data_IF_537737370203
#
_entry.id   IF_537737370203
#
_cell.length_a   1.000
_cell.length_b   1.000
_cell.length_c   1.000
_cell.angle_alpha   90.00
_cell.angle_beta   90.00
_cell.angle_gamma   90.00
#
_symmetry.space_group_name_H-M   'P 1'
#
loop_
_entity.id
_entity.type
_entity.pdbx_description
1 polymer ?
#
# COMPACT_ATOMS: atom_id res chain seq x y z
N UNK A 1 20.94 -14.86 17.86
CA UNK A 1 21.27 -14.34 16.60
C UNK A 1 20.11 -14.83 15.83
N UNK A 2 18.77 -14.65 15.57
CA UNK A 2 18.05 -14.83 14.94
C UNK A 2 18.37 -14.47 12.74
N UNK A 3 17.85 -15.23 12.70
CA UNK A 3 18.81 -15.68 11.00
C UNK A 3 17.64 -14.03 10.38
N UNK A 4 18.59 -13.20 9.45
CA UNK A 4 17.81 -12.36 9.12
C UNK A 4 17.19 -12.37 7.63
N UNK A 5 17.00 -13.72 7.21
CA UNK A 5 16.14 -13.84 6.10
C UNK A 5 14.52 -13.44 5.96
N UNK A 6 14.32 -13.35 7.08
CA UNK A 6 12.58 -13.82 7.29
C UNK A 6 11.81 -12.36 7.09
N UNK A 7 12.14 -11.40 7.38
CA UNK A 7 11.35 -10.14 7.74
C UNK A 7 10.64 -9.70 6.11
N UNK A 8 10.93 -10.38 4.93
CA UNK A 8 10.04 -9.96 3.82
C UNK A 8 8.69 -10.49 3.94
N UNK A 9 8.61 -11.79 4.47
CA UNK A 9 7.41 -12.84 4.74
C UNK A 9 6.55 -12.67 5.88
N UNK A 10 6.97 -11.43 6.40
CA UNK A 10 6.40 -11.33 8.05
C UNK A 10 4.99 -11.30 7.44
N UNK A 11 3.55 -12.29 7.85
CA UNK A 11 2.56 -12.36 8.28
C UNK A 11 2.43 -11.45 8.94
N UNK A 12 1.61 -10.11 9.06
CA UNK A 12 1.15 -9.71 10.01
C UNK A 12 -1.21 -9.42 9.98
N UNK A 13 -1.30 -9.50 11.20
CA UNK A 13 -2.76 -9.32 11.58
C UNK A 13 -2.38 -7.58 11.87
N UNK A 14 -3.68 -6.46 11.32
CA UNK A 14 -4.12 -5.36 12.23
C UNK A 14 -5.55 -5.28 12.73
N UNK A 15 -5.55 -6.87 13.31
CA UNK A 15 -6.89 -6.83 14.09
C UNK A 15 -6.79 -5.71 15.43
N UNK A 16 -7.14 -4.78 15.26
CA UNK A 16 -7.06 -3.45 16.72
C UNK A 16 -5.78 -2.35 16.42
N UNK A 17 -5.38 -3.13 15.17
CA UNK A 17 -3.87 -1.84 14.95
C UNK A 17 -4.49 -1.03 14.27
N UNK A 18 -3.85 0.45 13.99
CA UNK A 18 -4.33 1.07 13.06
C UNK A 18 -2.98 1.95 12.24
N UNK A 19 -2.62 1.79 11.06
CA UNK A 19 -1.58 2.29 10.40
C UNK A 19 -2.34 3.96 9.82
N UNK A 20 -0.93 4.51 9.67
CA UNK A 20 -1.08 6.33 8.91
C UNK A 20 -0.44 6.02 8.31
N UNK A 21 -0.26 6.17 6.87
CA UNK A 21 0.26 7.40 5.86
C UNK A 21 0.00 8.35 5.97
N UNK A 22 1.22 9.58 6.35
CA UNK A 22 1.39 10.99 6.11
C UNK A 22 2.25 11.54 5.68
N UNK A 23 2.18 12.50 4.98
CA UNK A 23 3.57 13.27 4.66
C UNK A 23 4.83 12.38 4.58
N UNK A 24 4.86 11.07 3.70
CA UNK A 24 5.18 10.02 3.05
C UNK A 24 6.08 8.90 3.96
N UNK A 25 5.49 9.30 5.31
CA UNK A 25 5.74 8.20 6.62
C UNK A 25 4.56 7.40 6.90
N UNK A 26 4.83 6.49 7.28
CA UNK A 26 3.50 5.63 7.46
C UNK A 26 4.17 4.82 8.98
N UNK A 27 3.34 5.23 10.18
CA UNK A 27 3.17 4.95 11.69
C UNK A 27 1.89 3.86 12.34
N UNK A 28 2.53 3.49 13.00
CA UNK A 28 1.32 2.13 13.61
C UNK A 28 0.52 3.45 14.78
N UNK A 29 -0.22 2.81 15.34
CA UNK A 29 -1.19 3.42 16.73
C UNK A 29 -0.53 3.89 17.52
N UNK A 30 0.59 3.69 17.59
CA UNK A 30 1.41 4.00 18.98
C UNK A 30 2.68 5.37 18.13
N UNK A 31 2.54 5.58 16.70
CA UNK A 31 3.24 6.60 16.52
C UNK A 31 4.93 6.36 16.09
N UNK A 32 4.89 5.04 16.37
CA UNK A 32 6.10 4.20 15.65
C UNK A 32 5.90 4.27 14.55
N UNK A 33 7.57 4.65 13.44
CA UNK A 33 7.85 5.09 11.85
C UNK A 33 7.75 3.24 11.90
N UNK A 34 6.89 3.16 10.52
CA UNK A 34 7.07 1.52 9.94
C UNK A 34 7.70 1.72 8.83
N UNK A 35 7.46 2.79 7.92
CA UNK A 35 7.80 3.59 6.80
C UNK A 35 8.25 4.45 6.19
N UNK A 36 9.43 4.71 5.62
CA UNK A 36 9.11 6.12 5.13
C UNK A 36 9.26 6.08 3.14
N UNK A 37 8.93 7.26 2.73
CA UNK A 37 9.49 7.51 1.68
C UNK A 37 9.96 8.51 1.55
N UNK A 38 11.11 8.38 0.39
CA UNK A 38 11.88 9.19 -0.35
C UNK A 38 12.82 9.11 -0.96
N UNK A 39 12.96 10.13 -2.54
CA UNK A 39 13.43 10.03 -3.62
C UNK A 39 12.85 8.64 -4.21
N UNK A 40 12.10 8.33 -4.59
CA UNK A 40 10.89 7.03 -5.19
C UNK A 40 11.63 5.83 -4.60
N UNK A 41 11.62 5.78 -2.76
CA UNK A 41 12.19 4.91 -2.19
C UNK A 41 11.56 4.57 -1.02
N UNK A 42 10.54 3.42 -0.46
CA UNK A 42 10.19 2.75 0.56
C UNK A 42 11.39 2.01 1.43
N UNK A 43 11.64 3.12 2.58
CA UNK A 43 12.51 2.89 3.29
C UNK A 43 11.78 2.06 4.90
N UNK A 44 12.11 0.51 4.61
CA UNK A 44 11.56 -0.15 6.38
C UNK A 44 12.81 -0.61 6.60
N UNK A 45 12.58 0.09 7.56
CA UNK A 45 14.02 -0.76 8.48
C UNK A 45 15.18 -0.61 8.10
N UNK A 46 15.69 -1.59 7.70
CA UNK A 46 17.57 -1.39 6.86
C UNK A 46 16.83 -2.39 5.75
N UNK A 47 15.78 -2.41 5.09
CA UNK A 47 15.38 -2.11 3.37
C UNK A 47 14.63 -1.51 2.68
N UNK A 48 14.60 -1.60 1.29
CA UNK A 48 14.39 -0.63 0.46
C UNK A 48 13.83 -1.08 -0.41
N UNK A 49 12.73 -0.72 -1.02
CA UNK A 49 11.89 -0.87 -2.14
C UNK A 49 12.03 0.18 -3.31
N UNK A 50 13.04 0.39 -4.03
CA UNK A 50 12.87 1.39 -5.58
C UNK A 50 11.70 1.09 -6.34
N UNK A 51 10.79 2.57 -6.32
CA UNK A 51 9.91 2.83 -6.94
C UNK A 51 10.11 3.34 -8.19
N UNK A 52 9.34 3.10 -8.58
CA UNK A 52 8.71 3.84 -10.58
C UNK A 52 7.28 3.39 -10.18
N UNK A 53 6.88 4.95 -10.46
CA UNK A 53 5.51 4.91 -10.79
C UNK A 53 5.00 6.15 -12.21
N UNK A 54 4.00 5.63 -12.70
CA UNK A 54 3.63 6.83 -13.77
C UNK A 54 1.93 7.36 -12.93
N UNK A 55 2.46 8.79 -12.22
CA UNK A 55 0.96 9.50 -11.77
C UNK A 55 0.88 10.49 -12.80
N UNK A 56 -0.59 10.07 -13.97
CA UNK A 56 -0.60 11.23 -15.30
C UNK A 56 -0.69 10.97 -16.13
N UNK A 57 0.04 9.46 -16.49
CA UNK A 57 -0.74 8.64 -17.72
C UNK A 57 -1.85 8.17 -17.64
N UNK A 58 -2.52 7.77 -19.03
CA UNK A 58 -4.15 7.22 -18.65
C UNK A 58 -4.43 6.29 -18.42
N UNK A 59 -3.12 5.42 -18.43
CA UNK A 59 -2.64 4.19 -17.59
C UNK A 59 -2.06 4.54 -15.93
N UNK A 60 -2.91 4.28 -14.89
CA UNK A 60 -1.88 3.97 -13.37
C UNK A 60 -1.18 3.11 -13.58
N UNK A 61 0.06 3.16 -13.04
CA UNK A 61 1.21 1.93 -12.44
C UNK A 61 1.87 2.45 -11.70
N UNK A 62 2.00 1.45 -10.74
CA UNK A 62 3.37 1.76 -10.20
C UNK A 62 4.08 0.00 -10.30
N UNK A 63 5.12 0.16 -9.97
CA UNK A 63 6.19 -0.75 -9.72
C UNK A 63 6.99 -0.51 -8.34
N UNK A 64 7.71 -1.37 -7.67
CA UNK A 64 8.68 -1.86 -7.05
C UNK A 64 9.77 -2.39 -6.83
N UNK A 65 11.14 -2.57 -6.83
CA UNK A 65 12.10 -3.42 -6.42
C UNK A 65 12.84 -3.34 -5.28
N UNK A 66 12.84 -4.66 -4.85
CA UNK A 66 13.37 -5.01 -3.79
C UNK A 66 14.42 -5.04 -3.35
N UNK A 67 15.67 -4.74 -2.81
CA UNK A 67 16.99 -5.29 -2.37
C UNK A 67 17.42 -6.26 -3.17
N UNK A 68 16.44 -7.75 -2.72
CA UNK A 68 17.05 -9.04 -2.95
C UNK A 68 16.18 -9.47 -4.81
N UNK A 69 15.29 -8.34 -5.36
CA UNK A 69 15.18 -8.71 -6.71
C UNK A 69 13.72 -9.00 -6.69
N UNK A 70 13.05 -8.95 -5.71
CA UNK A 70 11.53 -9.12 -5.57
C UNK A 70 10.54 -8.58 -6.83
N UNK A 71 9.94 -8.38 -7.33
CA UNK A 71 9.21 -7.40 -8.02
C UNK A 71 7.66 -7.48 -7.72
N UNK A 72 7.35 -5.84 -7.45
CA UNK A 72 6.11 -5.76 -6.99
C UNK A 72 5.34 -4.89 -7.98
N UNK A 73 4.52 -4.99 -8.71
CA UNK A 73 3.45 -4.29 -9.03
C UNK A 73 1.80 -3.86 -9.23
N UNK A 74 1.58 -2.39 -9.81
CA UNK A 74 0.40 -1.91 -9.58
C UNK A 74 -0.10 -1.53 -10.55
N UNK A 75 -1.54 -1.75 -11.06
CA UNK A 75 -2.12 -1.07 -12.05
C UNK A 75 -3.75 -0.60 -12.47
N UNK A 76 -4.01 -0.23 -12.58
CA UNK A 76 -5.50 0.16 -12.85
C UNK A 76 -5.96 -0.93 -14.31
N UNK A 77 -7.18 -1.66 -13.26
CA UNK A 77 -7.39 -2.72 -14.64
C UNK A 77 -8.71 -2.40 -15.98
N UNK A 78 -8.99 -1.40 -15.60
CA UNK A 78 -10.25 -0.79 -15.83
C UNK A 78 -9.67 1.14 -16.69
N UNK A 79 -10.83 1.78 -17.56
CA UNK A 79 -10.56 2.65 -17.65
C UNK A 79 -11.01 3.96 -16.31
N UNK A 80 -11.00 3.77 -15.01
CA UNK A 80 -11.29 4.03 -14.31
C UNK A 80 -10.08 3.30 -12.74
N UNK A 81 -9.34 4.26 -11.54
CA UNK A 81 -9.10 3.59 -10.85
C UNK A 81 -9.70 2.80 -9.67
N UNK A 82 -11.22 2.74 -10.16
CA UNK A 82 -12.10 1.89 -9.49
C UNK A 82 -11.84 0.44 -8.82
N UNK A 83 -11.05 0.01 -9.63
CA UNK A 83 -10.54 -1.22 -9.03
C UNK A 83 -8.78 -1.26 -9.70
N UNK A 84 -8.17 -1.61 -8.82
CA UNK A 84 -6.90 -2.05 -8.99
C UNK A 84 -6.59 -3.59 -9.07
N UNK A 85 -5.13 -4.16 -10.11
CA UNK A 85 -4.77 -5.15 -9.31
C UNK A 85 -3.29 -5.01 -9.24
N UNK A 86 -2.51 -6.06 -7.92
CA UNK A 86 -1.51 -5.89 -7.72
C UNK A 86 -0.77 -7.07 -7.94
N UNK A 87 1.02 -7.34 -8.21
CA UNK A 87 1.62 -8.85 -7.95
C UNK A 87 2.37 -8.71 -6.88
N UNK A 88 2.72 -8.74 -6.03
CA UNK A 88 3.63 -8.53 -4.94
C UNK A 88 4.46 -10.18 -4.69
N UNK A 89 5.63 -10.20 -5.43
CA UNK A 89 6.64 -11.55 -5.52
C UNK A 89 6.02 -12.62 -5.35
N UNK A 90 4.74 -13.09 -6.42
CA UNK A 90 3.66 -14.13 -7.17
C UNK A 90 2.49 -13.98 -5.55
N UNK A 91 2.17 -13.16 -5.34
CA UNK A 91 1.02 -12.84 -4.50
C UNK A 91 0.01 -11.84 -5.03
N UNK A 92 -1.07 -12.50 -5.47
CA UNK A 92 -2.07 -11.28 -6.18
C UNK A 92 -3.11 -10.48 -5.56
N UNK A 93 -3.33 -9.34 -5.55
CA UNK A 93 -4.24 -8.80 -4.67
C UNK A 93 -5.14 -7.98 -5.63
N UNK A 94 -6.37 -7.41 -5.20
CA UNK A 94 -7.43 -6.51 -5.53
C UNK A 94 -7.52 -5.46 -4.64
N UNK A 95 -7.40 -4.36 -5.33
CA UNK A 95 -7.74 -3.14 -4.59
C UNK A 95 -8.90 -2.12 -4.93
N UNK A 96 -10.42 -2.92 -4.65
CA UNK A 96 -11.80 -2.06 -5.08
C UNK A 96 -12.26 -0.80 -4.43
N UNK A 97 -12.26 -0.19 -5.03
CA UNK A 97 -13.15 1.18 -3.85
C UNK A 97 -14.32 0.56 -3.62
N UNK A 98 -15.00 0.58 -2.63
CA UNK A 98 -16.38 0.45 -1.52
C UNK A 98 -17.75 0.91 -2.74
N UNK A 99 -17.25 2.51 -2.78
CA UNK A 99 -18.04 2.88 -4.28
C UNK A 99 -17.66 3.49 -5.22
N UNK A 100 -17.89 4.02 -6.22
CA UNK A 100 -17.01 5.07 -6.69
C UNK A 100 -16.73 6.45 -6.78
N UNK A 101 -17.34 6.77 -5.60
CA UNK A 101 -17.75 8.42 -4.75
C UNK A 101 -16.85 7.84 -3.08
N UNK A 102 -16.58 6.88 -2.69
CA UNK A 102 -15.48 6.64 -1.83
C UNK A 102 -14.66 6.66 -2.03
N UNK A 103 -13.10 7.09 -2.16
CA UNK A 103 -11.80 6.98 -2.08
C UNK A 103 -11.66 5.67 -1.31
N UNK A 104 -12.77 5.33 -0.15
CA UNK A 104 -11.75 3.53 0.54
C UNK A 104 -11.87 2.98 -0.09
N UNK A 105 -11.07 2.01 -0.05
CA UNK A 105 -10.54 0.44 -0.75
C UNK A 105 -10.63 -0.43 -0.08
N UNK A 106 -11.02 -1.75 -0.36
CA UNK A 106 -10.95 -3.12 0.67
C UNK A 106 -10.18 -3.80 -0.48
N UNK A 107 -8.69 -4.31 -0.13
CA UNK A 107 -7.90 -5.01 -0.70
C UNK A 107 -7.93 -6.23 -0.33
N UNK A 108 -8.01 -7.61 -1.11
CA UNK A 108 -8.48 -8.82 -1.19
C UNK A 108 -7.45 -8.96 -1.62
N UNK A 109 -6.94 -10.62 -1.26
CA UNK A 109 -6.12 -11.74 -2.22
C UNK A 109 -7.03 -13.26 -2.98
N UNK A 110 -6.70 -14.01 -3.10
CA UNK A 110 -7.57 -15.05 -3.24
C UNK A 110 -8.52 -16.02 -1.90
N UNK A 111 -7.63 -15.90 -1.03
CA UNK A 111 -8.36 -16.58 0.44
C UNK A 111 -9.14 -15.17 0.62
N UNK A 112 -9.02 -14.19 1.05
CA UNK A 112 -10.12 -13.59 1.08
C UNK A 112 -9.61 -11.85 1.26
N UNK A 113 -10.52 -10.70 1.92
CA UNK A 113 -9.59 -9.71 2.08
C UNK A 113 -9.15 -9.53 3.21
N UNK A 114 -7.79 -8.68 3.05
CA UNK A 114 -6.79 -8.75 3.82
C UNK A 114 -6.81 -7.18 4.38
N UNK A 115 -6.59 -6.13 3.56
CA UNK A 115 -6.88 -4.76 4.28
C UNK A 115 -7.79 -3.72 3.81
N UNK A 116 -8.60 -2.35 4.85
CA UNK A 116 -8.99 -1.72 4.16
C UNK A 116 -8.16 -0.03 4.34
N UNK A 117 -8.14 0.48 3.13
CA UNK A 117 -7.60 1.87 3.44
C UNK A 117 -8.55 2.77 3.13
N UNK A 118 -8.52 4.30 4.17
CA UNK A 118 -9.37 4.99 4.11
C UNK A 118 -8.73 6.47 4.15
N UNK A 119 -9.13 7.26 3.24
CA UNK A 119 -8.19 8.84 2.89
C UNK A 119 -8.93 9.00 4.27
N UNK A 120 -8.44 10.48 5.08
CA UNK A 120 -8.73 11.33 5.61
C UNK A 120 -9.05 12.66 5.50
N UNK A 121 -9.80 13.59 6.03
CA UNK A 121 -9.78 15.03 5.85
C UNK A 121 -8.75 15.76 6.19
N UNK A 122 -7.58 15.38 6.89
CA UNK A 122 -5.92 15.29 7.79
C UNK A 122 -5.18 15.67 6.48
N UNK A 123 -5.20 15.18 5.63
CA UNK A 123 -3.99 14.74 4.73
C UNK A 123 -3.73 13.24 4.68
N UNK A 124 -4.04 12.45 5.37
CA UNK A 124 -3.47 11.35 5.92
C UNK A 124 -4.67 9.82 4.81
N UNK A 125 -4.16 8.83 4.64
CA UNK A 125 -4.78 7.92 4.61
C UNK A 125 -4.69 6.50 6.22
N UNK A 126 -6.03 6.07 6.41
CA UNK A 126 -5.61 4.97 7.37
C UNK A 126 -5.22 3.49 6.91
N UNK A 127 -4.95 2.66 7.15
CA UNK A 127 -4.63 1.24 7.06
C UNK A 127 -5.28 0.40 8.14
N UNK A 128 -6.48 -0.14 7.44
CA UNK A 128 -6.33 -1.36 9.32
C UNK A 128 -6.83 -2.54 8.91
N UNK A 129 -7.16 -3.50 9.20
CA UNK A 129 -7.95 -5.18 8.84
C UNK A 129 -8.77 -4.93 8.29
N UNK A 130 -9.43 -5.49 6.62
CA UNK A 130 -10.39 -5.35 6.47
C UNK A 130 -11.99 -5.48 7.13
N UNK A 131 -11.80 -6.54 7.99
CA UNK A 131 -12.77 -7.02 9.11
C UNK A 131 -12.48 -7.54 9.73
N UNK A 132 -13.30 -8.00 10.89
CA UNK A 132 -12.62 -9.08 12.13
C UNK A 132 -12.65 -10.58 11.11
N UNK A 133 -11.64 -11.06 11.49
CA UNK A 133 -11.08 -12.32 11.11
C UNK A 133 -10.25 -12.36 9.63
N UNK A 134 -9.76 -11.25 9.30
CA UNK A 134 -9.68 -10.77 7.54
C UNK A 134 -8.04 -11.94 7.86
N UNK A 135 -7.22 -11.83 6.54
CA UNK A 135 -7.03 -12.66 6.30
C UNK A 135 -5.33 -12.34 6.73
N UNK A 136 -4.61 -12.83 7.01
CA UNK A 136 -3.20 -11.78 7.22
C UNK A 136 -2.28 -11.47 6.09
N UNK A 137 -1.62 -11.28 6.28
CA UNK A 137 -0.81 -10.06 5.23
C UNK A 137 1.06 -10.12 5.43
N UNK A 138 1.60 -10.20 4.63
CA UNK A 138 3.13 -10.14 4.41
C UNK A 138 3.31 -8.67 4.69
N UNK A 139 4.07 -8.53 5.77
CA UNK A 139 4.00 -6.66 5.84
C UNK A 139 4.77 -5.54 4.76
N UNK A 140 5.36 -6.59 4.00
CA UNK A 140 6.12 -5.46 3.18
C UNK A 140 5.15 -5.25 1.45
N UNK A 141 4.38 -6.43 1.51
CA UNK A 141 3.26 -6.52 0.65
C UNK A 141 1.65 -5.33 1.12
N UNK A 142 1.65 -5.30 2.45
CA UNK A 142 1.12 -4.11 3.65
C UNK A 142 1.23 -2.62 2.70
N UNK A 143 2.79 -2.49 3.00
CA UNK A 143 3.30 -1.42 2.85
C UNK A 143 3.49 -0.61 1.39
N UNK A 144 3.80 -1.92 0.70
CA UNK A 144 3.45 -1.43 -0.96
C UNK A 144 2.03 -1.34 -1.20
N UNK A 145 1.10 -2.08 -1.00
CA UNK A 145 -0.34 -2.07 -1.55
C UNK A 145 -0.28 -0.63 -0.93
N UNK A 146 -0.68 -0.20 0.48
CA UNK A 146 -1.22 0.84 0.95
C UNK A 146 -0.79 2.09 0.65
N UNK A 147 0.66 2.12 0.09
CA UNK A 147 1.39 3.18 -0.47
C UNK A 147 1.01 3.80 -1.68
N UNK A 148 0.65 2.70 -2.95
CA UNK A 148 -0.28 2.74 -4.21
C UNK A 148 -1.54 3.38 -3.61
N UNK A 149 -2.06 2.88 -2.92
CA UNK A 149 -3.74 3.34 -2.26
C UNK A 149 -3.40 4.96 -2.01
N UNK A 150 -2.24 5.39 -1.28
CA UNK A 150 -2.10 6.89 -0.72
C UNK A 150 -1.45 7.71 -2.04
N UNK A 151 -0.71 7.12 -2.93
CA UNK A 151 -0.43 8.25 -3.63
C UNK A 151 -1.53 8.23 -5.06
N UNK A 152 -2.82 7.51 -5.35
CA UNK A 152 -4.10 7.46 -5.82
C UNK A 152 -5.33 8.16 -5.08
N UNK A 153 -5.15 8.16 -3.87
CA UNK A 153 -6.91 8.13 -3.19
C UNK A 153 -6.40 9.01 -1.94
N UNK A 154 -4.90 9.27 -1.90
CA UNK A 154 -4.65 10.68 -0.88
C UNK A 154 -4.54 12.01 -1.48
N UNK A 155 -4.83 12.77 -0.45
CA UNK A 155 -5.29 14.20 -1.01
C UNK A 155 -4.01 14.83 -1.25
N UNK A 156 -2.73 14.44 -1.33
CA UNK A 156 -1.73 14.91 -2.10
C UNK A 156 -1.39 14.99 -3.55
N UNK A 157 -1.82 13.96 -4.10
CA UNK A 157 -2.27 13.84 -5.70
C UNK A 157 -2.56 15.45 -6.12
N UNK A 158 -3.37 15.85 -5.82
CA UNK A 158 -4.08 17.22 -6.42
C UNK A 158 -2.77 18.30 -6.82
N UNK A 159 -1.80 18.10 -5.95
CA UNK A 159 -0.72 19.42 -6.06
C UNK A 159 0.46 19.11 -6.87
N UNK A 160 0.45 17.57 -7.17
CA UNK A 160 1.51 17.26 -8.16
C UNK A 160 1.09 16.99 -9.81
N UNK A 161 0.32 16.94 -9.76
CA UNK A 161 -0.34 16.82 -11.15
C UNK A 161 -1.04 18.95 -11.63
N UNK A 162 -0.39 19.47 -11.25
CA UNK A 162 -0.46 20.95 -11.79
C UNK A 162 1.46 21.47 -11.96
N UNK A 163 1.84 20.46 -13.14
CA UNK A 163 3.29 21.11 -13.45
C UNK A 163 2.60 21.01 -14.84
#
# INVERSE_FOLDING_TARGET
MANRAGIFNTQIDLSGEVWRWKDNVLTDSGDQVLARVRADVISVGHQNLLIEHNIGAPRFRLRATSSKGNLYTMGQLSFTVNVLNADCDHERYKLQRVNPFRRERVISNDRGSVLRTRPRGDGSLTVTSAAEGAEEIPFFDAVFLSYGCMLIDGPGVQKQMMI
#
